data_IF_971460214060
#
_entry.id   IF_971460214060
#
_cell.length_a   1.000
_cell.length_b   1.000
_cell.length_c   1.000
_cell.angle_alpha   90.00
_cell.angle_beta   90.00
_cell.angle_gamma   90.00
#
_symmetry.space_group_name_H-M   'P 1'
#
loop_
_entity.id
_entity.type
_entity.pdbx_description
1 polymer ?
#
# COMPACT_ATOMS: atom_id res chain seq x y z
N UNK A 1 9.13 7.19 14.78
CA UNK A 1 9.23 5.37 14.17
C UNK A 1 8.51 4.99 13.61
N UNK A 2 9.01 4.48 12.18
CA UNK A 2 8.14 3.74 11.18
C UNK A 2 7.50 2.50 11.75
N UNK A 3 6.18 2.54 11.81
CA UNK A 3 5.16 1.77 12.18
C UNK A 3 5.72 0.12 11.92
N UNK A 4 5.82 -0.83 12.41
CA UNK A 4 6.21 -2.04 12.15
C UNK A 4 5.41 -2.82 10.97
N UNK A 5 4.20 -2.21 10.64
CA UNK A 5 3.68 -2.51 9.36
C UNK A 5 3.81 -2.00 7.95
N UNK A 6 4.23 -0.77 8.38
CA UNK A 6 4.93 -0.26 7.27
C UNK A 6 6.04 -0.62 6.78
N UNK A 7 7.10 -1.32 7.22
CA UNK A 7 8.56 -2.14 7.39
C UNK A 7 7.90 -3.23 6.43
N UNK A 8 7.10 -4.01 6.78
CA UNK A 8 6.29 -5.78 6.55
C UNK A 8 6.15 -5.12 5.04
N UNK A 9 5.30 -3.79 4.90
CA UNK A 9 4.63 -3.85 3.19
C UNK A 9 5.54 -3.05 2.40
N UNK A 10 7.25 -2.37 2.85
CA UNK A 10 7.62 -2.11 2.28
C UNK A 10 8.51 -3.43 1.78
N UNK A 11 9.31 -4.58 2.83
CA UNK A 11 9.77 -5.52 2.39
C UNK A 11 9.13 -6.32 1.52
N UNK A 12 7.60 -6.59 1.46
CA UNK A 12 7.01 -7.27 0.67
C UNK A 12 7.31 -6.71 -0.86
N UNK A 13 6.96 -5.55 -0.56
CA UNK A 13 7.06 -4.38 -2.32
C UNK A 13 8.35 -4.70 -2.69
N UNK A 14 9.72 -4.97 -2.02
CA UNK A 14 10.58 -5.36 -2.63
C UNK A 14 11.62 -6.79 -2.51
N UNK A 15 10.09 -7.59 -2.51
CA UNK A 15 10.76 -9.06 -3.20
C UNK A 15 10.81 -9.14 -4.55
N UNK A 16 12.30 -9.74 -5.02
CA UNK A 16 12.16 -9.74 -6.51
C UNK A 16 10.83 -10.35 -7.31
N UNK A 17 10.29 -11.77 -6.86
CA UNK A 17 9.38 -12.22 -6.79
C UNK A 17 7.69 -11.65 -6.98
N UNK A 18 7.68 -10.72 -6.33
CA UNK A 18 6.49 -9.68 -6.28
C UNK A 18 6.72 -8.50 -7.41
N UNK A 19 8.04 -8.05 -7.48
CA UNK A 19 8.34 -6.76 -8.19
C UNK A 19 8.55 -7.74 -9.99
N UNK A 20 9.09 -9.04 -10.09
CA UNK A 20 8.89 -9.64 -11.24
C UNK A 20 7.84 -9.87 -12.01
N UNK A 21 6.48 -10.48 -10.70
CA UNK A 21 4.94 -10.72 -10.94
C UNK A 21 4.00 -9.70 -11.93
N UNK A 22 4.49 -8.71 -11.22
CA UNK A 22 3.42 -7.15 -11.17
C UNK A 22 4.36 -6.34 -11.98
N UNK A 23 5.24 -6.60 -12.42
CA UNK A 23 6.44 -5.86 -13.27
C UNK A 23 6.28 -4.34 -12.85
N UNK A 24 6.73 -4.54 -11.37
CA UNK A 24 7.73 -3.26 -10.57
C UNK A 24 8.93 -2.52 -11.08
N UNK A 25 8.83 -1.88 -11.33
CA UNK A 25 10.17 -0.79 -11.49
C UNK A 25 10.77 -0.35 -10.35
N UNK A 26 11.81 0.36 -10.40
CA UNK A 26 12.34 0.51 -9.12
C UNK A 26 11.84 2.11 -8.82
N UNK A 27 11.63 2.80 -10.18
CA UNK A 27 10.80 3.39 -10.27
C UNK A 27 9.71 3.65 -9.96
N UNK A 28 8.60 3.07 -9.97
CA UNK A 28 7.47 2.81 -9.18
C UNK A 28 7.15 2.76 -7.55
N UNK A 29 8.47 2.34 -7.27
CA UNK A 29 9.01 2.10 -5.82
C UNK A 29 10.12 3.05 -5.27
N UNK A 30 10.03 4.35 -5.95
CA UNK A 30 11.06 5.23 -5.62
C UNK A 30 10.18 6.28 -5.23
N UNK A 31 11.02 7.09 -4.50
CA UNK A 31 10.29 8.77 -4.21
C UNK A 31 8.70 8.28 -3.32
N UNK A 32 8.20 9.59 -4.30
CA UNK A 32 6.58 10.17 -3.72
C UNK A 32 5.35 8.52 -3.85
N UNK A 33 5.88 8.00 -5.23
CA UNK A 33 5.04 7.14 -5.58
C UNK A 33 4.97 6.04 -4.45
N UNK A 34 6.34 5.61 -3.87
CA UNK A 34 6.49 4.57 -3.13
C UNK A 34 5.47 5.10 -1.78
N UNK A 35 5.92 6.28 -1.77
CA UNK A 35 4.47 6.17 -0.07
C UNK A 35 3.22 6.40 -0.19
N UNK A 36 2.65 6.75 -1.71
CA UNK A 36 1.60 6.62 -2.04
C UNK A 36 1.15 5.16 -1.68
N UNK A 37 1.81 3.94 -2.28
CA UNK A 37 1.08 2.97 -2.67
C UNK A 37 1.36 1.90 -1.34
N UNK A 38 2.58 2.63 -0.07
CA UNK A 38 2.43 2.12 1.28
C UNK A 38 0.92 2.59 2.07
N UNK A 39 0.79 4.01 1.71
CA UNK A 39 -0.41 4.64 2.50
C UNK A 39 -1.74 4.19 2.19
N UNK A 40 -1.72 4.15 1.11
CA UNK A 40 -3.12 3.02 0.28
C UNK A 40 -3.15 1.55 0.58
N UNK A 41 -2.24 0.93 1.07
CA UNK A 41 -2.40 -0.68 1.27
C UNK A 41 -2.17 -0.61 3.01
N UNK A 42 -1.68 0.51 3.99
CA UNK A 42 -2.06 0.46 4.81
C UNK A 42 -3.13 0.62 4.94
N UNK A 43 -4.13 1.60 4.39
CA UNK A 43 -5.52 1.92 4.61
C UNK A 43 -6.38 0.73 4.04
N UNK A 44 -5.74 0.12 3.22
CA UNK A 44 -6.76 -1.14 2.77
C UNK A 44 -6.64 -2.46 4.01
N UNK A 45 -5.46 -3.04 4.57
CA UNK A 45 -5.02 -3.33 6.17
C UNK A 45 -5.89 -3.25 7.12
N UNK A 46 -6.00 -1.64 7.56
CA UNK A 46 -6.55 -1.18 8.57
C UNK A 46 -8.04 -0.97 8.29
N UNK A 47 -8.66 -0.79 7.54
CA UNK A 47 -9.82 -0.95 7.17
C UNK A 47 -10.64 -2.35 7.06
N UNK A 48 -9.89 -3.53 6.73
CA UNK A 48 -10.10 -4.84 6.01
C UNK A 48 -10.45 -5.30 7.59
N UNK A 49 -9.32 -4.68 8.63
CA UNK A 49 -9.02 -5.21 10.31
C UNK A 49 -10.36 -4.88 10.81
N UNK A 50 -10.44 -3.55 10.23
CA UNK A 50 -12.23 -3.07 10.86
C UNK A 50 -13.43 -3.62 10.43
N UNK A 51 -13.08 -4.98 9.77
CA UNK A 51 -14.35 -5.36 9.19
C UNK A 51 -15.45 -4.93 7.78
N UNK A 52 -14.74 -3.70 7.05
CA UNK A 52 -15.24 -3.34 6.03
C UNK A 52 -14.92 -4.31 4.60
N UNK A 53 -15.47 -3.78 3.83
CA UNK A 53 -16.07 -4.77 2.83
C UNK A 53 -15.27 -3.78 1.76
N UNK A 54 -14.54 -4.71 0.63
CA UNK A 54 -13.90 -3.99 -0.40
C UNK A 54 -14.25 -2.54 -0.96
N UNK A 55 -16.01 -2.84 -1.13
CA UNK A 55 -17.09 -1.27 -1.60
C UNK A 55 -16.78 -0.44 -0.62
N UNK A 56 -16.65 -0.67 0.91
CA UNK A 56 -16.04 0.27 1.64
C UNK A 56 -15.37 1.14 1.66
N UNK A 57 -14.41 -0.04 1.75
CA UNK A 57 -12.95 0.34 1.98
C UNK A 57 -12.75 1.76 0.62
N UNK A 58 -12.78 1.48 -0.49
CA UNK A 58 -12.64 2.37 -1.87
C UNK A 58 -12.88 4.05 -1.50
N UNK A 59 -14.01 4.46 -1.14
CA UNK A 59 -14.57 5.39 -0.80
C UNK A 59 -13.69 6.33 -0.42
N UNK A 60 -13.04 5.37 0.83
CA UNK A 60 -12.44 5.78 2.07
C UNK A 60 -10.78 6.09 1.46
N UNK A 61 -10.55 5.14 0.73
CA UNK A 61 -9.08 5.27 0.11
C UNK A 61 -8.99 6.60 -1.06
N UNK A 62 -9.67 7.11 -1.78
CA UNK A 62 -10.23 7.98 -2.49
C UNK A 62 -9.80 9.14 -1.81
N UNK A 63 -11.13 9.42 -0.54
CA UNK A 63 -11.14 10.60 0.16
C UNK A 63 -9.70 10.82 1.44
N UNK A 64 -9.12 9.86 1.46
CA UNK A 64 -7.84 9.72 2.65
C UNK A 64 -6.73 10.45 1.56
N UNK A 65 -6.53 9.87 0.40
CA UNK A 65 -5.50 10.25 -1.09
C UNK A 65 -6.10 11.62 -1.75
N UNK A 66 -7.26 11.54 -1.44
CA UNK A 66 -7.23 12.94 -2.48
C UNK A 66 -7.12 12.50 -3.96
N UNK A 67 -7.87 11.04 -4.14
CA UNK A 67 -7.63 10.70 -5.61
C UNK A 67 -9.28 10.96 -6.54
#
# INVERSE_FOLDING_TARGET
MLNKRTKIIKDILFEPEIQKKYKLTEDDLSGMHRKKIVDVLETIINENDNGRTARQIYPTIKNIHKI
#
